data_IF_296307475922
#
_entry.id   IF_296307475922
#
_cell.length_a   1.000
_cell.length_b   1.000
_cell.length_c   1.000
_cell.angle_alpha   90.00
_cell.angle_beta   90.00
_cell.angle_gamma   90.00
#
_symmetry.space_group_name_H-M   'P 1'
#
loop_
_entity.id
_entity.type
_entity.pdbx_description
1 polymer ?
#
# COMPACT_ATOMS: atom_id res chain seq x y z
N UNK A 1 12.78 5.21 0.20
CA UNK A 1 12.11 4.05 0.64
C UNK A 1 10.92 3.38 0.24
N UNK A 2 11.08 2.32 -0.17
CA UNK A 2 9.68 2.12 -1.22
C UNK A 2 8.81 0.77 -0.16
N UNK A 3 7.53 0.89 -0.30
CA UNK A 3 6.35 0.59 0.16
C UNK A 3 5.36 0.14 -0.48
N UNK A 4 4.64 -1.33 -0.42
CA UNK A 4 3.77 -1.63 -1.19
C UNK A 4 2.64 -1.40 0.16
N UNK A 5 1.53 -0.76 -0.32
CA UNK A 5 0.24 -0.03 0.56
C UNK A 5 -1.02 -0.88 -0.16
N UNK A 6 -1.05 -1.97 0.31
CA UNK A 6 -2.82 -2.76 0.82
C UNK A 6 -3.37 -2.59 1.07
N UNK A 7 -5.00 -1.97 0.69
CA UNK A 7 -6.27 -1.66 0.57
C UNK A 7 -7.40 -2.39 0.57
N UNK A 8 -8.60 -2.82 1.50
CA UNK A 8 -9.45 -3.50 1.71
C UNK A 8 -10.74 -3.32 1.97
N UNK A 9 -11.16 -2.57 1.30
CA UNK A 9 -12.83 -1.92 1.65
C UNK A 9 -13.10 -2.62 2.87
N UNK A 10 -14.22 -1.85 3.97
CA UNK A 10 -14.93 -2.64 5.13
C UNK A 10 -16.23 -2.30 4.30
N UNK A 11 -16.58 -3.75 3.61
CA UNK A 11 -18.05 -3.45 3.71
C UNK A 11 -18.72 -4.43 4.20
N UNK A 12 -19.39 -3.91 5.50
CA UNK A 12 -19.61 -4.69 6.79
C UNK A 12 -20.78 -4.36 7.32
N UNK A 13 -21.42 -2.85 6.70
CA UNK A 13 -23.03 -2.44 6.92
C UNK A 13 -24.10 -3.03 6.42
N UNK A 14 -25.02 -1.73 6.30
CA UNK A 14 -26.44 -2.17 5.22
C UNK A 14 -25.98 -1.75 3.80
N UNK A 15 -26.63 -2.67 3.12
CA UNK A 15 -26.50 -2.16 1.56
C UNK A 15 -26.48 -0.40 1.29
N UNK A 16 -27.68 -0.04 2.22
CA UNK A 16 -27.32 1.70 2.00
C UNK A 16 -26.07 2.34 2.84
N UNK A 17 -25.65 1.63 3.53
CA UNK A 17 -24.56 2.24 4.56
C UNK A 17 -23.16 1.92 3.39
N UNK A 18 -23.25 0.63 3.14
CA UNK A 18 -22.00 0.52 2.03
C UNK A 18 -22.09 0.90 1.11
N UNK A 19 -23.13 1.37 0.30
CA UNK A 19 -23.39 2.14 -1.06
C UNK A 19 -22.65 3.91 -0.86
N UNK A 20 -23.05 4.36 0.64
CA UNK A 20 -23.11 5.77 0.87
C UNK A 20 -21.48 5.59 1.03
N UNK A 21 -20.87 4.79 1.74
CA UNK A 21 -19.34 4.50 2.20
C UNK A 21 -18.33 4.73 0.85
N UNK A 22 -19.16 4.17 -0.03
CA UNK A 22 -18.42 3.57 -1.43
C UNK A 22 -18.18 5.27 -1.87
N UNK A 23 -20.11 5.73 -2.04
CA UNK A 23 -19.57 7.48 -2.89
C UNK A 23 -18.53 8.18 -2.29
N UNK A 24 -18.67 7.89 -0.30
CA UNK A 24 -18.24 8.61 0.05
C UNK A 24 -16.29 9.04 0.04
N UNK A 25 -15.79 7.45 0.02
CA UNK A 25 -14.23 7.44 -0.91
C UNK A 25 -14.51 7.55 -2.03
N UNK A 26 -14.74 7.51 -2.62
CA UNK A 26 -14.79 8.22 -4.22
C UNK A 26 -14.69 10.10 -4.41
N UNK A 27 -15.52 10.53 -3.24
CA UNK A 27 -15.12 12.02 -2.46
C UNK A 27 -13.97 12.20 -2.28
N UNK A 28 -13.71 11.31 -1.11
CA UNK A 28 -12.00 12.12 -0.73
C UNK A 28 -10.94 11.69 -1.41
N UNK A 29 -10.76 10.43 -2.22
CA UNK A 29 -10.15 10.21 -3.09
C UNK A 29 -10.20 11.23 -4.47
N UNK A 30 -11.08 11.41 -5.03
CA UNK A 30 -11.28 12.95 -5.81
C UNK A 30 -10.47 14.47 -5.33
N UNK A 31 -10.56 14.08 -4.27
CA UNK A 31 -9.86 15.77 -3.68
C UNK A 31 -8.58 15.47 -2.92
N UNK A 32 -7.92 14.25 -2.63
CA UNK A 32 -7.03 13.92 -2.27
C UNK A 32 -5.83 14.32 -3.09
N UNK A 33 -4.99 14.70 -2.33
CA UNK A 33 -3.34 14.99 -2.82
C UNK A 33 -2.21 14.65 -2.52
N UNK A 34 -1.31 13.72 -2.99
CA UNK A 34 -0.82 13.14 -2.65
C UNK A 34 0.71 14.05 -1.40
N UNK A 35 1.02 13.40 -0.24
CA UNK A 35 2.47 14.38 0.38
C UNK A 35 3.04 15.05 -0.41
N UNK A 36 4.10 15.68 -0.75
CA UNK A 36 5.08 16.03 -1.50
C UNK A 36 6.27 15.12 -2.14
N UNK A 37 6.44 14.85 -0.70
CA UNK A 37 7.90 13.87 -0.70
C UNK A 37 7.71 12.67 -1.13
N UNK A 38 6.46 12.28 -0.98
CA UNK A 38 5.94 10.80 -1.86
C UNK A 38 5.86 10.59 -3.39
N UNK A 39 6.11 9.45 -3.93
CA UNK A 39 5.86 9.09 -5.27
C UNK A 39 5.26 7.78 -5.41
N UNK A 40 3.93 7.66 -6.05
CA UNK A 40 3.28 6.93 -6.35
C UNK A 40 3.71 6.17 -7.80
N UNK A 41 4.62 5.51 -7.80
CA UNK A 41 4.82 4.37 -8.84
C UNK A 41 3.61 3.77 -8.82
N UNK A 42 3.11 3.06 -8.95
CA UNK A 42 1.76 2.35 -9.44
C UNK A 42 0.83 2.77 -8.05
N UNK A 43 -0.41 2.59 -8.56
CA UNK A 43 -1.71 2.74 -7.90
C UNK A 43 -2.54 1.87 -9.19
N UNK A 44 -3.67 0.58 -8.46
CA UNK A 44 -3.97 -0.55 -9.36
C UNK A 44 -5.03 -1.04 -8.11
N UNK A 45 -6.23 -0.87 -8.65
CA UNK A 45 -7.56 -2.02 -8.69
C UNK A 45 -7.59 -3.54 -8.37
N UNK A 46 -7.77 -3.99 -7.33
CA UNK A 46 -8.15 -5.60 -7.33
C UNK A 46 -9.58 -5.22 -8.07
N UNK A 47 -8.93 -6.79 -9.27
CA UNK A 47 -10.49 -6.98 -9.99
C UNK A 47 -11.54 -7.50 -9.65
N UNK A 48 -11.25 -8.13 -8.46
CA UNK A 48 -12.20 -8.38 -7.61
C UNK A 48 -13.65 -6.75 -7.18
N UNK A 49 -12.53 -6.06 -7.09
CA UNK A 49 -13.35 -5.20 -6.69
C UNK A 49 -13.17 -5.08 -5.04
N UNK A 50 -12.44 -5.62 -4.17
CA UNK A 50 -12.62 -5.50 -3.01
C UNK A 50 -11.50 -4.51 -1.93
N UNK A 51 -10.79 -3.90 -3.29
CA UNK A 51 -9.67 -3.19 -2.66
C UNK A 51 -8.49 -2.77 -3.44
N UNK A 52 -7.49 -2.31 -3.39
CA UNK A 52 -6.60 -1.73 -4.03
C UNK A 52 -5.06 -2.42 -3.69
N UNK A 53 -4.12 -2.11 -4.64
CA UNK A 53 -2.98 -1.34 -4.52
C UNK A 53 -1.68 -0.64 -4.47
N UNK A 54 -1.06 -0.03 -4.01
CA UNK A 54 0.07 0.83 -4.59
C UNK A 54 1.32 0.63 -4.05
N UNK A 55 2.18 1.35 -4.91
CA UNK A 55 3.94 0.57 -4.86
C UNK A 55 4.35 2.28 -4.41
N UNK A 56 4.59 2.83 -3.30
CA UNK A 56 4.44 4.36 -3.31
C UNK A 56 6.37 4.58 -2.77
N UNK A 57 6.95 5.88 -2.60
CA UNK A 57 8.32 5.90 -2.66
C UNK A 57 8.04 7.09 -1.45
N UNK A 58 8.76 7.05 -0.36
CA UNK A 58 9.10 8.20 0.28
C UNK A 58 10.00 7.94 1.40
N UNK A 59 10.84 9.54 1.86
CA UNK A 59 11.79 9.12 2.88
C UNK A 59 10.99 9.53 4.64
N UNK A 60 10.05 9.94 4.64
CA UNK A 60 9.55 10.66 5.36
C UNK A 60 8.01 8.87 5.36
N UNK A 61 8.21 8.47 6.59
CA UNK A 61 7.26 7.55 7.21
C UNK A 61 6.01 8.21 7.49
N UNK A 62 5.48 9.52 7.38
CA UNK A 62 4.61 10.01 8.15
C UNK A 62 3.72 10.75 6.88
N UNK A 63 4.45 10.29 5.95
CA UNK A 63 3.58 10.90 4.15
C UNK A 63 2.92 9.49 4.24
N UNK A 64 3.24 8.54 4.22
CA UNK A 64 2.54 6.93 4.79
C UNK A 64 1.04 7.13 5.65
N UNK A 65 1.31 7.57 7.14
CA UNK A 65 0.02 7.73 7.66
C UNK A 65 -0.98 8.95 7.20
N UNK A 66 -0.49 9.81 6.35
CA UNK A 66 -1.19 11.22 5.88
C UNK A 66 -2.29 10.21 5.30
N UNK A 67 -1.31 9.46 3.70
CA UNK A 67 -2.46 8.13 3.34
C UNK A 67 -3.77 7.45 3.93
N UNK A 68 -3.02 7.21 5.02
CA UNK A 68 -3.99 5.76 5.98
C UNK A 68 -5.35 6.20 6.81
N UNK A 69 -4.97 7.43 7.08
CA UNK A 69 -5.75 8.42 8.09
C UNK A 69 -6.53 9.08 7.26
N UNK A 70 -6.72 9.58 6.22
CA UNK A 70 -7.52 10.25 5.12
C UNK A 70 -8.84 8.99 4.27
N UNK A 71 -8.53 7.55 4.55
CA UNK A 71 -9.39 6.33 3.92
C UNK A 71 -9.65 5.89 4.89
N UNK A 72 -8.90 5.38 6.44
CA UNK A 72 -9.47 4.61 7.46
C UNK A 72 -10.43 4.50 7.77
N UNK A 73 -11.55 5.55 7.54
CA UNK A 73 -13.06 5.23 8.00
C UNK A 73 -13.38 3.94 7.16
N UNK A 74 -13.05 4.00 5.54
CA UNK A 74 -13.12 2.96 4.68
C UNK A 74 -12.76 1.62 4.51
N UNK A 75 -11.55 1.67 5.05
CA UNK A 75 -10.78 0.39 4.57
C UNK A 75 -10.07 0.27 5.59
N UNK A 76 -9.08 -1.34 5.62
CA UNK A 76 -8.08 -1.82 6.26
C UNK A 76 -6.92 -1.82 5.23
N UNK A 77 -5.61 -1.60 5.91
CA UNK A 77 -4.37 -1.48 5.11
C UNK A 77 -3.80 -2.15 5.90
N UNK A 78 -2.63 -3.10 5.27
CA UNK A 78 -1.47 -3.33 5.37
C UNK A 78 0.03 -2.24 4.50
N UNK A 79 0.88 -2.33 5.37
CA UNK A 79 1.89 -1.77 4.30
C UNK A 79 3.43 -2.69 4.41
N UNK A 80 4.08 -2.83 3.35
CA UNK A 80 4.98 -3.78 3.58
C UNK A 80 6.42 -3.27 2.98
N UNK A 81 7.23 -2.34 3.92
CA UNK A 81 8.26 -2.02 3.36
C UNK A 81 9.17 -2.99 2.35
N UNK A 82 9.68 -2.85 0.95
CA UNK A 82 10.14 -3.29 -0.09
C UNK A 82 11.32 -3.23 -0.31
N UNK A 83 12.18 -3.49 -1.62
CA UNK A 83 13.28 -3.82 -1.98
C UNK A 83 12.77 -4.00 -3.37
N UNK A 84 13.99 -3.64 -4.61
CA UNK A 84 13.98 -4.17 -5.53
C UNK A 84 14.02 -5.37 -5.78
N UNK A 85 13.27 -6.24 -6.92
CA UNK A 85 13.46 -7.72 -6.93
C UNK A 85 15.21 -8.30 -7.08
N UNK A 86 15.72 -6.76 -7.59
CA UNK A 86 17.33 -7.34 -7.88
C UNK A 86 18.44 -7.38 -6.97
N UNK A 87 18.23 -6.63 -5.75
CA UNK A 87 18.47 -6.61 -4.13
C UNK A 87 18.51 -7.20 -3.74
N UNK A 88 16.59 -8.38 -3.77
CA UNK A 88 16.49 -9.36 -2.81
C UNK A 88 17.42 -10.40 -3.45
N UNK A 89 17.27 -10.79 -4.80
CA UNK A 89 17.73 -11.71 -5.41
C UNK A 89 19.81 -11.93 -5.07
N UNK A 90 20.37 -10.43 -5.10
CA UNK A 90 21.41 -10.60 -4.81
C UNK A 90 22.17 -10.80 -3.28
N UNK A 91 21.06 -10.40 -2.32
CA UNK A 91 21.14 -10.68 -0.83
C UNK A 91 21.38 -12.18 -0.69
N UNK A 92 20.03 -12.88 -1.23
CA UNK A 92 20.09 -14.73 -1.23
C UNK A 92 20.67 -15.19 -2.16
N UNK A 93 22.04 -14.16 -3.04
CA UNK A 93 22.69 -15.26 -3.45
C UNK A 93 24.03 -15.00 -2.51
N UNK A 94 24.22 -13.97 -1.60
CA UNK A 94 25.12 -13.74 -0.72
C UNK A 94 25.28 -14.62 0.22
N UNK A 95 23.37 -14.83 0.68
CA UNK A 95 23.01 -16.22 1.71
C UNK A 95 23.68 -17.17 1.70
N UNK A 96 23.20 -17.92 0.27
CA UNK A 96 23.93 -19.41 -0.45
C UNK A 96 25.02 -19.26 -0.29
N UNK A 97 26.19 -18.64 -0.78
CA UNK A 97 27.77 -18.38 -0.27
C UNK A 97 28.29 -18.34 1.22
N UNK A 98 27.27 -17.61 1.80
CA UNK A 98 27.56 -17.86 3.23
C UNK A 98 27.41 -19.01 3.52
N UNK A 99 26.43 -19.69 3.67
CA UNK A 99 26.05 -21.22 3.98
C UNK A 99 26.81 -22.26 3.57
N UNK A 100 27.54 -21.84 2.20
CA UNK A 100 28.39 -22.72 1.54
C UNK A 100 29.30 -22.48 2.50
N UNK A 101 30.29 -21.53 2.91
CA UNK A 101 31.26 -21.26 3.79
C UNK A 101 31.34 -22.01 4.83
N UNK A 102 30.33 -22.24 6.08
CA UNK A 102 29.78 -23.24 7.01
C UNK A 102 30.20 -24.63 6.49
N UNK A 103 30.86 -25.12 6.41
CA UNK A 103 31.56 -26.57 6.54
C UNK A 103 31.47 -27.33 8.36
#
# INVERSE_FOLDING_TARGET
MKFVVSLTFRLNGSVAENEAAAGRVLDVYSKWTPPAGMTIHQLVSRADGAGGFAVVETDNAADLIDTTSKFAPFADYEIYPVVDIADGVRVSQEAIAFRESIK
#
